data_IF_102437314144
#
_entry.id   IF_102437314144
#
_cell.length_a   1.000
_cell.length_b   1.000
_cell.length_c   1.000
_cell.angle_alpha   90.00
_cell.angle_beta   90.00
_cell.angle_gamma   90.00
#
_symmetry.space_group_name_H-M   'P 1'
#
loop_
_entity.id
_entity.type
_entity.pdbx_description
1 polymer ?
#
# COMPACT_ATOMS: atom_id res chain seq x y z
N UNK A 1 6.37 -25.28 24.97
CA UNK A 1 6.14 -24.36 24.04
C UNK A 1 4.54 -23.73 24.74
N UNK A 2 4.49 -22.57 24.45
CA UNK A 2 2.89 -22.24 24.65
C UNK A 2 2.12 -22.45 23.38
N UNK A 3 0.77 -22.58 23.47
CA UNK A 3 0.15 -22.55 22.32
C UNK A 3 -0.23 -21.64 20.94
N UNK A 4 0.32 -20.45 21.65
CA UNK A 4 0.43 -18.69 20.64
C UNK A 4 1.80 -19.29 19.38
N UNK A 5 3.02 -19.80 20.34
CA UNK A 5 4.39 -19.96 20.00
C UNK A 5 4.19 -21.36 18.89
N UNK A 6 3.27 -22.11 19.49
CA UNK A 6 2.95 -23.24 18.58
C UNK A 6 1.98 -23.12 17.20
N UNK A 7 1.39 -22.02 17.56
CA UNK A 7 0.75 -21.19 16.60
C UNK A 7 1.67 -20.65 15.31
N UNK A 8 1.96 -19.69 15.63
CA UNK A 8 2.86 -18.95 15.04
C UNK A 8 3.86 -19.75 14.19
N UNK A 9 4.84 -21.10 14.59
CA UNK A 9 5.15 -21.98 13.74
C UNK A 9 4.67 -22.65 12.85
N UNK A 10 3.17 -23.07 13.00
CA UNK A 10 2.92 -24.10 12.32
C UNK A 10 2.04 -22.88 11.09
N UNK A 11 2.11 -21.85 11.01
CA UNK A 11 1.65 -20.40 10.16
C UNK A 11 2.77 -20.74 9.22
N UNK A 12 4.06 -20.35 9.75
CA UNK A 12 5.13 -20.14 9.10
C UNK A 12 5.52 -21.77 8.25
N UNK A 13 5.73 -22.96 9.02
CA UNK A 13 5.23 -24.04 7.54
C UNK A 13 4.41 -23.88 6.70
N UNK A 14 3.01 -23.64 7.02
CA UNK A 14 2.08 -23.36 6.19
C UNK A 14 2.53 -22.61 5.14
N UNK A 15 3.01 -21.54 5.20
CA UNK A 15 3.63 -20.28 4.06
C UNK A 15 4.43 -20.86 3.35
N UNK A 16 5.39 -21.60 3.82
CA UNK A 16 6.30 -22.44 2.75
C UNK A 16 5.70 -23.69 1.96
N UNK A 17 4.64 -24.05 2.59
CA UNK A 17 4.09 -24.86 2.03
C UNK A 17 2.82 -24.25 0.54
N UNK A 18 2.87 -23.30 1.05
CA UNK A 18 1.78 -22.17 -0.02
C UNK A 18 2.72 -22.01 -1.09
N UNK A 19 4.04 -21.46 -0.60
CA UNK A 19 5.39 -20.99 -1.73
C UNK A 19 5.57 -22.47 -2.44
N UNK A 20 5.36 -23.22 -1.74
CA UNK A 20 5.92 -24.63 -2.87
C UNK A 20 4.52 -25.17 -3.59
N UNK A 21 3.52 -24.82 -3.75
CA UNK A 21 2.50 -25.46 -3.98
C UNK A 21 1.96 -24.97 -5.45
N UNK A 22 2.97 -25.04 -6.67
CA UNK A 22 2.40 -24.93 -7.48
C UNK A 22 0.83 -24.91 -8.56
N UNK A 23 0.61 -26.01 -7.77
CA UNK A 23 -1.43 -26.01 -8.70
C UNK A 23 -2.23 -24.55 -7.96
N UNK A 24 -1.39 -24.39 -6.31
CA UNK A 24 -2.13 -23.34 -5.63
C UNK A 24 -2.03 -21.98 -6.43
N UNK A 25 -0.97 -21.92 -6.75
CA UNK A 25 -0.12 -20.90 -6.93
C UNK A 25 -1.06 -20.55 -8.52
N UNK A 26 -0.99 -21.60 -9.30
CA UNK A 26 -1.47 -21.53 -10.92
C UNK A 26 -2.81 -21.27 -10.91
N UNK A 27 -3.65 -21.80 -9.54
CA UNK A 27 -5.20 -21.18 -9.45
C UNK A 27 -5.56 -19.94 -8.71
N UNK A 28 -4.57 -19.97 -7.96
CA UNK A 28 -4.26 -18.13 -7.60
C UNK A 28 -4.28 -17.06 -8.65
N UNK A 29 -3.00 -17.27 -9.81
CA UNK A 29 -2.91 -16.70 -11.03
C UNK A 29 -4.25 -16.77 -11.68
N UNK A 30 -4.55 -17.78 -11.82
CA UNK A 30 -6.10 -17.92 -12.64
C UNK A 30 -7.17 -17.03 -12.35
N UNK A 31 -6.82 -17.04 -10.87
CA UNK A 31 -8.49 -16.20 -10.32
C UNK A 31 -7.86 -14.61 -10.37
N UNK A 32 -7.11 -14.22 -10.44
CA UNK A 32 -6.36 -12.46 -10.81
C UNK A 32 -6.76 -12.75 -11.86
N UNK A 33 -6.16 -13.40 -12.61
CA UNK A 33 -6.65 -13.04 -14.26
C UNK A 33 -7.89 -12.95 -14.79
N UNK A 34 -8.86 -13.78 -14.44
CA UNK A 34 -9.99 -14.14 -14.32
C UNK A 34 -10.92 -12.66 -13.93
N UNK A 35 -10.77 -12.09 -12.10
CA UNK A 35 -11.73 -11.33 -11.47
C UNK A 35 -11.39 -10.22 -12.00
N UNK A 36 -10.18 -9.78 -13.41
CA UNK A 36 -9.60 -8.34 -13.56
C UNK A 36 -10.23 -8.48 -14.35
N UNK A 37 -10.70 -9.24 -15.37
CA UNK A 37 -11.63 -9.07 -16.22
C UNK A 37 -13.23 -8.68 -16.40
N UNK A 38 -13.61 -8.89 -14.99
CA UNK A 38 -14.65 -9.18 -14.49
C UNK A 38 -14.54 -7.27 -13.44
N UNK A 39 -13.47 -6.68 -13.32
CA UNK A 39 -12.87 -5.73 -12.33
C UNK A 39 -13.78 -6.26 -10.89
N UNK A 40 -13.64 -7.05 -11.01
CA UNK A 40 -13.79 -7.79 -8.93
C UNK A 40 -13.74 -6.62 -8.24
N UNK A 41 -12.08 -6.09 -8.39
CA UNK A 41 -11.65 -5.23 -7.00
C UNK A 41 -11.94 -3.61 -6.64
N UNK A 42 -13.03 -3.58 -8.33
CA UNK A 42 -13.78 -2.45 -8.10
C UNK A 42 -15.35 -2.20 -7.70
N UNK A 43 -15.15 -3.29 -6.65
CA UNK A 43 -17.03 -4.04 -5.96
C UNK A 43 -16.94 -3.66 -4.62
N UNK A 44 -15.82 -2.92 -4.02
CA UNK A 44 -15.27 -3.11 -2.78
C UNK A 44 -15.30 -1.20 -2.26
N UNK A 45 -16.35 -1.70 -0.93
CA UNK A 45 -15.86 0.16 -0.03
C UNK A 45 -15.36 0.01 1.27
N UNK A 46 -14.52 0.92 1.41
CA UNK A 46 -14.00 1.48 2.99
C UNK A 46 -14.43 2.24 3.86
N UNK A 47 -15.63 1.88 4.92
CA UNK A 47 -16.45 2.72 5.66
C UNK A 47 -17.19 3.44 5.13
N UNK A 48 -17.50 3.63 3.91
CA UNK A 48 -18.40 4.39 2.74
C UNK A 48 -17.32 5.20 1.58
N UNK A 49 -16.32 4.71 1.44
CA UNK A 49 -15.76 4.97 0.54
C UNK A 49 -15.35 3.83 -0.66
N UNK A 50 -15.60 4.17 -2.23
CA UNK A 50 -15.11 2.71 -2.55
C UNK A 50 -13.61 2.98 -2.86
N UNK A 51 -13.07 1.48 -2.48
CA UNK A 51 -11.54 1.01 -2.62
C UNK A 51 -11.34 0.33 -3.60
N UNK A 52 -10.39 0.49 -4.27
CA UNK A 52 -9.66 -0.43 -5.68
C UNK A 52 -8.98 -1.18 -5.07
N UNK A 53 -9.43 -2.43 -4.64
CA UNK A 53 -8.18 -3.20 -4.04
C UNK A 53 -8.99 -4.79 -3.73
N UNK A 54 -8.20 -5.41 -3.61
CA UNK A 54 -8.53 -6.86 -3.28
C UNK A 54 -8.54 -6.73 -2.01
N UNK A 55 -9.53 -7.51 -1.43
CA UNK A 55 -9.58 -7.95 0.39
C UNK A 55 -8.56 -8.42 1.09
N UNK A 56 -7.50 -9.37 -0.15
CA UNK A 56 -6.37 -9.84 0.90
C UNK A 56 -5.51 -8.87 0.87
N UNK A 57 -5.55 -7.75 0.24
CA UNK A 57 -4.11 -6.56 -0.12
C UNK A 57 -4.74 -5.72 1.28
N UNK A 58 -5.95 -5.48 1.28
CA UNK A 58 -6.67 -4.17 2.51
C UNK A 58 -6.34 -5.23 3.89
N UNK A 59 -6.49 -6.87 3.67
CA UNK A 59 -5.70 -7.29 5.31
C UNK A 59 -4.52 -7.51 6.14
N UNK A 60 -3.63 -6.97 4.51
CA UNK A 60 -2.22 -7.06 4.63
C UNK A 60 -1.58 -5.85 4.53
N UNK A 61 -2.17 -4.70 4.20
CA UNK A 61 -2.02 -3.24 4.73
C UNK A 61 -2.50 -3.08 6.58
N UNK A 62 -3.87 -3.47 6.44
CA UNK A 62 -4.02 -3.33 8.23
C UNK A 62 -2.89 -4.04 8.75
N UNK A 63 -2.51 -5.50 8.67
CA UNK A 63 -1.38 -6.57 9.58
C UNK A 63 -0.34 -5.76 9.39
N UNK A 64 0.43 -5.05 8.16
CA UNK A 64 1.67 -3.83 8.37
C UNK A 64 1.61 -2.75 9.45
N UNK A 65 0.29 -1.99 8.96
CA UNK A 65 0.26 -1.10 9.95
C UNK A 65 -0.01 -1.05 11.09
N UNK A 66 -0.55 -2.22 11.88
CA UNK A 66 -0.50 -2.79 13.12
C UNK A 66 0.70 -2.83 13.53
N UNK A 67 1.64 -3.57 12.65
CA UNK A 67 3.20 -4.29 13.41
C UNK A 67 3.83 -3.17 13.33
N UNK A 68 3.70 -2.08 12.30
CA UNK A 68 4.93 -1.14 12.10
C UNK A 68 4.48 0.01 13.13
N UNK A 69 3.34 -0.08 13.41
CA UNK A 69 2.98 1.74 14.43
C UNK A 69 3.24 2.77 13.68
N UNK A 70 2.70 3.27 11.85
CA UNK A 70 3.16 4.41 11.44
C UNK A 70 2.54 5.69 12.06
N UNK A 71 3.58 6.69 11.82
CA UNK A 71 3.22 7.73 12.35
C UNK A 71 2.11 8.59 11.19
N UNK A 72 2.95 8.58 9.86
CA UNK A 72 2.65 8.74 8.42
C UNK A 72 2.81 7.78 6.78
N UNK A 73 1.89 7.82 6.73
CA UNK A 73 1.01 6.97 5.55
C UNK A 73 1.42 8.13 4.35
N UNK A 74 2.52 8.05 3.65
CA UNK A 74 2.47 8.32 2.10
C UNK A 74 1.58 7.84 1.28
N UNK A 75 0.84 8.04 0.08
CA UNK A 75 -0.06 7.30 -0.65
C UNK A 75 -0.30 8.30 -1.93
N UNK A 76 0.48 7.74 -3.14
CA UNK A 76 0.25 8.30 -4.34
C UNK A 76 -0.85 7.30 -5.17
N UNK A 77 -1.61 7.91 -5.72
CA UNK A 77 -2.89 7.42 -6.36
C UNK A 77 -4.65 7.73 -5.17
N UNK A 78 -5.29 8.40 -5.40
CA UNK A 78 -6.03 9.09 -4.09
C UNK A 78 -7.90 7.94 -4.81
N UNK A 79 -7.90 8.07 -6.26
CA UNK A 79 -9.05 7.58 -6.94
C UNK A 79 -9.92 8.22 -5.78
N UNK A 80 -10.84 7.45 -5.42
CA UNK A 80 -12.10 7.52 -4.71
C UNK A 80 -11.73 8.03 -3.03
N UNK A 81 -10.92 7.87 -2.80
CA UNK A 81 -10.07 7.57 -1.38
C UNK A 81 -10.78 6.87 -0.65
N UNK A 82 -10.61 5.56 -0.95
CA UNK A 82 -11.15 4.46 0.30
C UNK A 82 -10.20 4.00 0.68
N UNK A 83 -8.44 4.01 0.43
CA UNK A 83 -7.49 3.47 0.73
C UNK A 83 -6.86 4.66 1.30
N UNK A 84 -7.04 5.85 1.14
CA UNK A 84 -7.14 6.47 2.46
C UNK A 84 -7.85 6.58 3.55
N UNK A 85 -9.01 6.44 3.03
CA UNK A 85 -9.66 6.35 4.50
C UNK A 85 -9.78 4.70 5.39
N UNK A 86 -9.29 3.59 4.53
CA UNK A 86 -8.24 2.64 4.79
C UNK A 86 -7.40 2.95 5.85
N UNK A 87 -6.74 3.45 5.80
CA UNK A 87 -5.22 4.14 6.03
C UNK A 87 -5.62 4.83 6.99
N UNK A 88 -6.37 5.83 7.32
CA UNK A 88 -6.47 7.06 8.13
C UNK A 88 -7.80 5.90 9.44
N UNK A 89 -7.96 5.12 8.91
CA UNK A 89 -8.82 4.13 9.88
C UNK A 89 -7.87 3.60 10.91
N UNK A 90 -7.03 3.04 10.28
CA UNK A 90 -6.27 2.13 11.31
C UNK A 90 -5.35 2.97 11.89
N UNK A 91 -4.60 4.34 11.42
CA UNK A 91 -4.10 5.25 12.22
C UNK A 91 -5.07 5.69 13.49
N UNK A 92 -6.09 5.95 13.16
CA UNK A 92 -7.57 6.52 14.84
C UNK A 92 -7.58 5.12 15.55
N UNK A 93 -7.45 4.13 14.94
CA UNK A 93 -7.17 2.67 15.54
C UNK A 93 -6.36 2.73 16.87
N UNK A 94 -5.05 3.32 15.87
CA UNK A 94 -3.47 2.79 16.65
C UNK A 94 -3.57 3.98 17.86
N UNK A 95 -4.29 5.52 17.80
CA UNK A 95 -4.45 6.13 18.25
C UNK A 95 -5.24 5.71 19.57
N UNK A 96 -6.75 5.15 19.14
CA UNK A 96 -7.49 4.92 20.38
C UNK A 96 -6.61 3.24 21.29
N UNK A 97 -5.91 2.84 20.65
CA UNK A 97 -5.12 1.38 21.34
C UNK A 97 -3.87 2.27 22.41
N UNK A 98 -3.47 2.95 22.04
CA UNK A 98 -2.00 3.45 22.86
C UNK A 98 -2.95 4.98 23.84
N UNK A 99 -4.31 4.95 23.60
CA UNK A 99 -4.57 5.71 24.97
C UNK A 99 -5.11 4.93 25.48
N UNK A 100 -5.78 3.52 25.47
CA UNK A 100 -6.25 2.42 26.37
C UNK A 100 -4.85 2.42 26.98
N UNK A 101 -4.16 2.28 26.13
CA UNK A 101 -2.31 0.98 26.69
C UNK A 101 -2.03 2.26 28.12
N UNK A 102 -1.90 3.83 27.44
CA UNK A 102 -1.36 4.66 28.58
C UNK A 102 -2.06 5.39 29.38
N UNK A 103 -3.32 4.64 29.56
CA UNK A 103 -4.52 5.40 30.34
C UNK A 103 -5.23 6.46 30.27
N UNK A 104 -4.81 7.15 28.85
CA UNK A 104 -5.06 8.88 28.55
C UNK A 104 -6.32 8.76 27.77
N UNK A 105 -6.93 10.35 27.83
CA UNK A 105 -8.12 10.61 27.52
C UNK A 105 -7.82 10.65 25.86
N UNK A 106 -8.61 9.70 25.12
CA UNK A 106 -8.48 10.22 23.60
C UNK A 106 -9.28 11.71 22.96
N UNK A 107 -8.45 12.90 22.30
CA UNK A 107 -9.19 13.42 21.58
C UNK A 107 -9.10 13.17 20.48
N UNK A 108 -10.15 12.87 19.65
CA UNK A 108 -10.33 12.42 18.28
C UNK A 108 -9.77 13.55 17.24
N UNK A 109 -9.96 14.69 17.70
CA UNK A 109 -9.26 15.88 16.89
C UNK A 109 -7.72 16.53 17.00
N UNK A 110 -7.17 15.37 17.91
CA UNK A 110 -5.46 16.07 18.03
C UNK A 110 -4.91 14.12 18.04
N UNK A 111 -4.06 14.25 16.50
CA UNK A 111 -3.21 13.22 16.67
C UNK A 111 -2.02 13.82 16.03
N UNK A 112 -0.79 12.59 16.24
CA UNK A 112 0.64 12.41 15.81
C UNK A 112 0.39 12.19 14.21
N UNK A 113 -0.47 11.61 13.81
CA UNK A 113 -1.10 10.44 12.80
C UNK A 113 -1.56 11.43 11.97
N UNK A 114 -0.71 10.94 10.54
CA UNK A 114 -1.40 11.67 9.67
C UNK A 114 -1.52 10.65 7.84
N UNK A 115 -1.80 10.88 6.89
CA UNK A 115 -2.39 10.18 5.71
C UNK A 115 -2.07 11.18 4.79
N UNK A 116 -0.94 11.23 4.11
CA UNK A 116 -0.52 12.11 2.49
C UNK A 116 -1.21 11.33 1.28
N UNK A 117 -2.33 11.91 0.68
CA UNK A 117 -2.60 11.66 -0.67
C UNK A 117 -2.18 12.53 -1.19
N UNK A 118 -1.68 11.98 -2.35
CA UNK A 118 -1.25 12.73 -3.67
C UNK A 118 -1.73 12.00 -4.97
N UNK A 119 -2.51 12.72 -5.76
CA UNK A 119 -3.57 12.89 -7.00
C UNK A 119 -3.13 13.76 -7.81
N UNK A 120 -2.78 13.85 -9.22
CA UNK A 120 -2.47 14.75 -10.21
C UNK A 120 -4.05 14.88 -10.59
N UNK A 121 -5.23 14.73 -10.15
CA UNK A 121 -6.31 14.96 -10.65
C UNK A 121 -7.53 14.70 -9.22
N UNK A 122 -7.51 15.39 -8.46
CA UNK A 122 -8.44 15.19 -7.13
C UNK A 122 -9.94 16.35 -7.85
N UNK A 123 -10.21 14.83 -8.25
CA UNK A 123 -11.95 15.18 -8.56
C UNK A 123 -12.83 15.55 -7.72
N UNK A 124 -13.08 16.81 -8.14
CA UNK A 124 -13.89 17.79 -7.29
C UNK A 124 -15.03 16.83 -6.07
N UNK A 125 -15.79 16.30 -6.41
CA UNK A 125 -16.90 14.83 -5.82
C UNK A 125 -16.13 14.26 -5.47
N UNK A 126 -15.24 13.48 -5.63
CA UNK A 126 -14.44 12.62 -4.27
C UNK A 126 -13.69 13.69 -3.14
N UNK A 127 -12.90 14.93 -3.68
CA UNK A 127 -12.53 15.95 -2.77
C UNK A 127 -13.09 16.20 -1.94
N UNK A 128 -14.68 16.88 -1.66
CA UNK A 128 -15.55 16.74 -1.08
C UNK A 128 -16.23 15.54 -0.56
N UNK A 129 -16.06 14.47 -0.57
CA UNK A 129 -16.29 13.91 -0.34
C UNK A 129 -15.30 12.95 0.91
N UNK A 130 -13.92 13.29 0.52
CA UNK A 130 -13.48 13.14 1.37
C UNK A 130 -12.79 13.73 2.65
N UNK A 131 -13.47 14.96 2.62
CA UNK A 131 -13.18 16.05 3.32
C UNK A 131 -14.15 16.16 4.42
N UNK A 132 -16.13 15.93 4.03
CA UNK A 132 -16.65 15.58 4.97
C UNK A 132 -16.27 14.42 5.53
N UNK A 133 -15.81 13.33 5.52
CA UNK A 133 -15.40 12.15 6.35
C UNK A 133 -15.27 12.41 7.11
N UNK A 134 -16.03 11.29 8.80
CA UNK A 134 -15.33 11.75 9.78
C UNK A 134 -13.84 11.50 10.17
N UNK A 135 -12.94 10.80 9.22
CA UNK A 135 -11.65 11.08 9.63
C UNK A 135 -10.81 11.47 8.54
N UNK A 136 -11.29 12.70 8.11
CA UNK A 136 -10.51 13.93 7.10
C UNK A 136 -9.64 14.45 8.12
N UNK A 137 -9.59 14.78 9.22
CA UNK A 137 -8.54 15.31 10.11
C UNK A 137 -7.08 14.70 10.22
N UNK A 138 -7.37 13.41 9.60
CA UNK A 138 -6.06 12.44 9.53
C UNK A 138 -5.51 12.45 8.00
N UNK A 139 -6.41 13.28 7.39
CA UNK A 139 -5.80 13.04 5.85
C UNK A 139 -5.54 14.31 4.65
N UNK A 140 -4.25 14.70 4.55
CA UNK A 140 -3.88 15.94 3.56
C UNK A 140 -3.80 15.22 2.15
N UNK A 141 -4.09 15.90 1.38
CA UNK A 141 -4.60 15.62 -0.24
C UNK A 141 -3.70 16.84 -0.81
N UNK A 142 -2.77 16.34 -1.55
CA UNK A 142 -1.68 17.28 -2.63
C UNK A 142 -2.19 16.51 -3.87
N UNK A 143 -2.82 17.90 -4.70
CA UNK A 143 -2.51 17.61 -6.04
C UNK A 143 -1.64 18.31 -6.84
N UNK A 144 -1.18 17.27 -7.60
CA UNK A 144 -0.13 17.49 -8.97
C UNK A 144 0.28 15.85 -8.97
N UNK A 145 1.29 16.04 -10.08
CA UNK A 145 2.03 14.96 -10.50
C UNK A 145 2.61 14.13 -9.29
N UNK A 146 2.78 13.35 -8.67
CA UNK A 146 3.87 13.04 -7.93
C UNK A 146 5.34 12.34 -8.07
N UNK A 147 5.48 13.08 -9.62
CA UNK A 147 6.82 13.00 -9.89
C UNK A 147 7.33 14.09 -10.04
N UNK A 148 6.69 15.37 -10.35
CA UNK A 148 6.59 16.58 -10.08
C UNK A 148 7.43 17.52 -8.78
N UNK A 149 8.55 17.73 -9.08
CA UNK A 149 9.33 18.55 -7.99
C UNK A 149 8.88 19.68 -6.79
N UNK A 150 7.32 19.82 -7.44
CA UNK A 150 6.71 21.11 -6.51
C UNK A 150 6.52 20.18 -5.27
N UNK A 151 5.51 18.97 -6.00
CA UNK A 151 4.79 17.69 -5.65
C UNK A 151 5.71 17.11 -4.33
N UNK A 152 6.67 17.02 -4.95
CA UNK A 152 7.65 16.07 -4.06
C UNK A 152 8.42 17.14 -2.93
N UNK A 153 8.65 17.82 -3.21
CA UNK A 153 9.37 19.08 -2.18
C UNK A 153 8.39 19.54 -1.48
N UNK A 154 7.09 19.08 -1.58
CA UNK A 154 5.86 19.78 -0.58
C UNK A 154 5.82 18.49 0.40
N UNK A 155 5.54 17.19 -0.23
CA UNK A 155 5.44 16.23 0.53
C UNK A 155 6.29 15.64 1.14
N UNK A 156 7.77 16.28 1.09
CA UNK A 156 8.96 16.41 1.90
C UNK A 156 8.87 17.20 3.24
N UNK A 157 8.11 18.46 3.17
CA UNK A 157 7.87 19.45 4.16
C UNK A 157 6.95 18.28 5.09
N UNK A 158 5.91 17.66 4.60
CA UNK A 158 4.93 17.22 5.42
C UNK A 158 5.50 15.83 5.77
N UNK A 159 6.87 15.45 6.14
CA UNK A 159 7.54 14.37 6.37
C UNK A 159 8.34 14.88 7.86
N UNK A 160 8.34 16.07 7.91
CA UNK A 160 9.33 16.30 8.64
C UNK A 160 8.26 16.54 10.63
N UNK A 161 9.43 15.77 11.19
CA UNK A 161 8.63 15.21 12.34
C UNK A 161 8.32 13.90 12.94
N UNK A 162 8.12 13.07 11.53
CA UNK A 162 7.18 11.96 11.67
C UNK A 162 8.52 10.80 11.82
N UNK A 163 8.37 9.81 12.96
CA UNK A 163 9.59 8.73 13.06
C UNK A 163 9.42 7.45 12.31
N UNK A 164 8.09 7.31 12.20
CA UNK A 164 7.68 5.91 11.48
C UNK A 164 7.05 6.41 10.13
N UNK A 165 7.62 6.10 8.84
CA UNK A 165 6.88 6.11 8.15
C UNK A 165 6.69 5.25 6.79
N UNK A 166 5.58 5.17 5.99
CA UNK A 166 5.06 3.96 5.19
C UNK A 166 4.85 5.11 3.81
N UNK A 167 4.90 4.00 2.78
CA UNK A 167 4.83 5.12 1.41
C UNK A 167 3.79 3.55 0.71
N UNK A 168 2.93 4.28 -0.04
CA UNK A 168 2.32 3.06 -0.85
C UNK A 168 2.16 4.04 -2.50
N UNK A 169 2.48 2.68 -3.35
CA UNK A 169 2.37 3.83 -4.62
C UNK A 169 1.34 2.94 -5.34
N UNK A 170 0.28 3.76 -5.76
CA UNK A 170 -0.84 3.19 -6.86
C UNK A 170 -1.75 4.10 -7.30
N UNK A 171 -0.55 5.14 -8.08
CA UNK A 171 -0.97 6.47 -9.49
C UNK A 171 -1.10 5.96 -10.39
N UNK A 172 0.13 6.05 -11.26
CA UNK A 172 0.44 5.23 -12.75
C UNK A 172 1.18 4.05 -12.68
N UNK A 173 0.78 3.04 -13.39
CA UNK A 173 1.37 1.99 -13.53
C UNK A 173 2.46 1.76 -14.62
N UNK A 174 3.13 2.75 -15.36
CA UNK A 174 4.22 2.44 -15.91
C UNK A 174 5.65 2.24 -15.32
N UNK A 175 6.32 1.87 -16.01
CA UNK A 175 7.72 1.73 -15.92
C UNK A 175 8.53 2.72 -15.05
N UNK A 176 8.46 3.93 -16.34
CA UNK A 176 9.25 5.20 -15.63
C UNK A 176 8.42 6.05 -14.66
N UNK A 177 7.15 6.05 -14.55
CA UNK A 177 6.42 6.40 -13.19
C UNK A 177 6.68 6.30 -12.12
N UNK A 178 6.75 4.76 -11.76
CA UNK A 178 6.71 3.53 -10.52
C UNK A 178 8.16 4.18 -10.24
N UNK A 179 9.54 4.27 -10.99
CA UNK A 179 10.82 4.23 -10.99
C UNK A 179 10.80 5.63 -10.22
N UNK A 180 10.23 6.69 -10.97
CA UNK A 180 10.53 7.88 -10.77
C UNK A 180 9.88 8.28 -9.21
N UNK A 181 8.67 7.93 -8.92
CA UNK A 181 8.31 7.95 -7.21
C UNK A 181 9.44 6.86 -6.17
N UNK A 182 9.21 5.58 -6.51
CA UNK A 182 10.46 5.26 -5.42
C UNK A 182 11.83 5.74 -5.65
N UNK A 183 12.22 6.35 -6.90
CA UNK A 183 13.51 7.53 -6.13
C UNK A 183 13.07 9.00 -5.47
N UNK A 184 11.64 9.34 -5.53
CA UNK A 184 11.16 10.49 -4.51
C UNK A 184 10.83 10.25 -3.64
N UNK A 185 10.16 9.01 -2.90
CA UNK A 185 9.59 8.21 -2.01
C UNK A 185 10.10 7.89 -0.77
N UNK A 186 10.67 6.07 -1.64
CA UNK A 186 11.34 5.21 -1.00
C UNK A 186 11.97 5.37 -0.01
N UNK A 187 12.88 6.29 0.18
CA UNK A 187 14.24 7.13 1.04
C UNK A 187 13.36 7.66 1.77
N UNK A 188 12.25 7.97 2.02
CA UNK A 188 11.21 8.57 3.15
C UNK A 188 11.14 7.18 4.07
N UNK A 189 10.93 5.81 3.61
CA UNK A 189 10.40 5.08 4.66
C UNK A 189 11.19 4.56 5.53
N UNK A 190 10.94 4.36 6.98
CA UNK A 190 11.93 4.58 7.89
C UNK A 190 11.97 2.65 7.92
N UNK A 191 13.04 2.46 8.81
CA UNK A 191 13.82 1.15 8.88
C UNK A 191 13.15 0.70 9.89
N UNK A 192 12.82 -0.54 8.85
CA UNK A 192 11.31 -1.79 9.80
C UNK A 192 10.36 -1.49 9.03
N UNK A 193 9.72 -0.63 8.32
CA UNK A 193 8.51 0.33 7.37
C UNK A 193 8.71 -0.60 6.40
N UNK A 194 7.63 0.09 5.56
CA UNK A 194 7.41 -0.75 4.12
C UNK A 194 7.33 0.26 3.11
N UNK A 195 7.71 -0.04 1.57
CA UNK A 195 7.41 0.64 0.50
C UNK A 195 6.20 -0.31 -0.17
N UNK A 196 5.10 -0.32 -0.15
CA UNK A 196 3.89 -0.48 -1.01
C UNK A 196 3.91 -0.75 -2.25
N UNK A 197 4.46 -0.99 -3.47
CA UNK A 197 4.18 -1.20 -4.56
C UNK A 197 3.14 -1.85 -5.64
N UNK A 198 1.80 -1.08 -5.51
CA UNK A 198 0.99 -2.02 -6.43
C UNK A 198 0.54 -2.25 -7.68
N UNK A 199 -0.22 -3.26 -8.13
CA UNK A 199 -0.15 -3.54 -9.34
C UNK A 199 1.02 -4.06 -10.29
N UNK A 200 1.82 -4.53 -9.63
CA UNK A 200 3.22 -5.19 -10.01
C UNK A 200 2.70 -6.72 -10.77
N UNK A 201 1.45 -7.17 -10.13
CA UNK A 201 1.11 -7.93 -11.08
C UNK A 201 0.81 -7.89 -12.73
N UNK A 202 0.35 -6.39 -13.29
CA UNK A 202 1.10 -6.35 -14.85
C UNK A 202 1.66 -6.92 -15.35
N UNK A 203 3.24 -7.10 -14.61
CA UNK A 203 3.80 -7.77 -15.30
C UNK A 203 3.95 -9.17 -15.65
N UNK A 204 2.86 -9.97 -14.67
CA UNK A 204 2.48 -11.49 -14.57
C UNK A 204 0.76 -11.56 -15.92
N UNK A 205 0.97 -10.54 -16.68
CA UNK A 205 -0.23 -10.95 -17.41
C UNK A 205 -0.19 -10.65 -18.75
N UNK A 206 -0.55 -11.68 -19.94
CA UNK A 206 -0.13 -11.98 -20.94
C UNK A 206 0.20 -10.57 -21.49
N UNK A 207 0.48 -10.14 -22.42
CA UNK A 207 0.80 -8.92 -23.66
C UNK A 207 -0.21 -8.32 -23.80
N UNK A 208 -0.63 -6.68 -24.06
CA UNK A 208 -1.77 -6.66 -24.64
C UNK A 208 -3.00 -6.94 -23.56
N UNK A 209 -2.46 -7.45 -22.50
CA UNK A 209 -4.03 -7.71 -21.48
C UNK A 209 -4.56 -6.61 -20.81
N UNK A 210 -4.31 -4.56 -20.95
CA UNK A 210 -4.32 -3.91 -20.51
C UNK A 210 -4.63 -3.07 -22.48
N UNK A 211 -5.61 -2.85 -22.95
CA UNK A 211 -5.11 -2.20 -24.50
C UNK A 211 -5.47 -1.09 -24.58
N UNK A 212 -5.82 -0.43 -23.27
CA UNK A 212 -6.55 0.90 -23.78
C UNK A 212 -5.43 1.76 -22.45
N UNK A 213 -4.58 0.82 -21.99
CA UNK A 213 -3.41 1.68 -21.21
C UNK A 213 -2.07 1.75 -21.19
N UNK A 214 -1.14 2.54 -21.16
CA UNK A 214 0.30 2.41 -21.59
C UNK A 214 1.29 1.57 -20.49
N UNK A 215 0.75 0.72 -20.01
CA UNK A 215 1.15 -0.28 -19.40
C UNK A 215 1.02 -1.12 -19.67
N UNK A 216 2.21 -2.66 -19.65
CA UNK A 216 1.70 -3.45 -20.12
C UNK A 216 3.32 -4.17 -19.78
N UNK A 217 2.96 -5.44 -19.71
CA UNK A 217 4.59 -6.47 -19.82
C UNK A 217 5.54 -5.85 -19.77
N UNK A 218 6.43 -5.98 -19.26
CA UNK A 218 7.74 -5.20 -20.22
C UNK A 218 7.90 -3.72 -19.42
N UNK A 219 6.81 -3.05 -19.76
CA UNK A 219 6.69 -1.50 -18.69
C UNK A 219 5.50 -1.79 -17.85
N UNK A 220 5.96 -1.88 -16.91
CA UNK A 220 5.06 -2.19 -15.37
C UNK A 220 5.86 -1.69 -13.62
N UNK A 221 5.05 -1.57 -12.82
CA UNK A 221 5.40 -1.51 -11.46
C UNK A 221 6.46 -2.49 -11.42
N UNK A 222 6.42 -3.46 -11.92
CA UNK A 222 7.56 -4.75 -10.80
C UNK A 222 8.41 -5.01 -11.62
N UNK A 223 8.60 -4.42 -13.13
CA UNK A 223 10.40 -3.76 -13.35
C UNK A 223 10.64 -2.75 -13.17
N UNK A 224 9.69 -1.75 -12.50
CA UNK A 224 10.64 -0.60 -12.07
C UNK A 224 10.97 -0.90 -10.55
N UNK A 225 10.42 -1.95 -9.46
CA UNK A 225 10.39 -2.14 -8.55
C UNK A 225 12.05 -3.36 -8.32
N UNK A 226 12.07 -4.48 -9.70
CA UNK A 226 13.43 -4.96 -10.06
C UNK A 226 14.60 -4.56 -10.20
N UNK A 227 14.48 -2.94 -11.00
CA UNK A 227 15.32 -2.24 -11.24
C UNK A 227 16.02 -0.84 -10.13
N UNK A 228 15.01 -0.79 -9.24
CA UNK A 228 15.51 0.05 -7.87
C UNK A 228 15.94 -0.74 -6.83
N UNK A 229 15.47 -2.23 -6.95
CA UNK A 229 16.36 -3.20 -5.98
C UNK A 229 17.86 -3.18 -6.25
N UNK A 230 18.31 -2.99 -7.72
CA UNK A 230 19.45 -3.74 -7.92
C UNK A 230 20.48 -2.43 -7.32
N UNK A 231 20.64 -1.45 -7.15
CA UNK A 231 21.37 0.15 -6.33
C UNK A 231 20.69 0.54 -5.03
N UNK A 232 19.70 -0.40 -4.15
CA UNK A 232 19.14 -0.32 -3.45
C UNK A 232 19.07 -1.32 -2.13
N UNK A 233 20.03 -1.67 -2.01
CA UNK A 233 19.99 -2.76 -1.00
C UNK A 233 19.34 -2.73 0.44
N UNK A 234 19.14 -1.46 1.09
CA UNK A 234 19.05 -1.10 2.14
C UNK A 234 16.82 -1.67 2.05
N UNK A 235 16.63 -2.34 0.88
CA UNK A 235 15.19 -2.45 0.69
C UNK A 235 15.40 -4.43 0.03
N UNK A 236 14.37 -4.93 1.17
CA UNK A 236 13.93 -6.37 0.18
C UNK A 236 12.60 -6.57 -0.11
N UNK A 237 11.85 -7.22 -0.94
CA UNK A 237 11.00 -8.00 -1.16
C UNK A 237 10.75 -8.91 -0.22
N UNK A 238 9.73 -8.34 0.61
CA UNK A 238 9.13 -9.72 1.73
C UNK A 238 8.10 -10.52 0.90
N UNK A 239 8.74 -11.64 0.95
CA UNK A 239 7.90 -13.01 0.36
C UNK A 239 7.06 -13.37 0.82
N UNK A 240 7.09 -13.34 2.47
CA UNK A 240 6.14 -13.61 3.30
C UNK A 240 4.84 -13.15 2.98
N UNK A 241 4.80 -11.75 3.18
CA UNK A 241 3.27 -11.45 2.39
C UNK A 241 2.79 -12.04 1.31
N UNK A 242 3.16 -12.20 0.57
CA UNK A 242 2.69 -12.68 -0.97
C UNK A 242 2.68 -13.66 -1.18
N UNK A 243 3.48 -14.89 -0.01
CA UNK A 243 2.92 -16.35 0.22
C UNK A 243 1.52 -16.63 1.07
N UNK A 244 1.83 -15.61 1.74
CA UNK A 244 0.51 -15.66 2.36
C UNK A 244 -0.82 -15.47 1.98
N UNK A 245 -0.67 -14.24 1.05
CA UNK A 245 -2.06 -14.09 0.36
C UNK A 245 -2.58 -14.54 -0.64
N UNK A 246 -1.54 -15.42 -1.69
CA UNK A 246 -1.77 -16.28 -2.63
C UNK A 246 -2.13 -15.31 -4.20
N UNK A 247 -3.50 -14.13 -3.55
CA UNK A 247 -3.99 -13.25 -4.42
C UNK A 247 -4.07 -12.00 -4.20
N UNK A 248 -2.90 -11.35 -4.85
CA UNK A 248 -2.76 -10.06 -4.13
C UNK A 248 -2.37 -9.14 -5.89
N UNK A 249 -2.40 -7.89 -5.94
CA UNK A 249 -2.24 -6.93 -6.75
C UNK A 249 -1.01 -6.69 -6.92
N UNK A 250 -0.38 -6.93 -5.83
CA UNK A 250 1.46 -6.36 -5.36
C UNK A 250 2.04 -7.59 -5.62
N UNK A 251 2.28 -8.63 -5.97
CA UNK A 251 3.69 -9.67 -6.00
C UNK A 251 4.80 -9.10 -6.50
N UNK A 252 5.74 -9.37 -5.64
CA UNK A 252 7.16 -8.41 -5.12
C UNK A 252 7.26 -6.96 -4.90
N UNK A 253 5.92 -6.35 -4.65
CA UNK A 253 5.16 -5.01 -4.66
C UNK A 253 5.95 -4.81 -2.89
N UNK A 254 6.12 -5.75 -2.01
CA UNK A 254 5.97 -5.29 -0.60
C UNK A 254 7.27 -4.72 -0.13
N UNK A 255 8.28 -4.00 -0.17
CA UNK A 255 9.17 -3.82 0.15
C UNK A 255 9.56 -3.31 1.33
N UNK A 256 10.46 -3.94 2.13
CA UNK A 256 10.52 -3.91 3.59
C UNK A 256 11.77 -3.47 3.91
N UNK A 257 12.59 -2.27 4.49
CA UNK A 257 13.39 -1.48 4.61
C UNK A 257 14.28 -2.04 5.24
N UNK A 258 15.07 -2.50 5.52
CA UNK A 258 16.34 -3.23 6.11
C UNK A 258 17.46 -2.54 7.21
N UNK A 259 17.75 -1.23 6.31
CA UNK A 259 18.84 -0.29 7.33
C UNK A 259 18.70 0.68 6.04
#
# INVERSE_FOLDING_TARGET
MNPEELFALERIERLQEFAADKNLNALAHNWVFHSMQQKYLYNFDWLGRPIIQYPEDMVAIQELIWKVRPTLIIETGIAHGGSLVLSASMLALLDYCEAVESGKTLDPKISRRQVVGIDIDIRPHNRGAIEAHPLSGLITMVEGSSVDKNVIDKVHELVVGHKSVMVFMDSNHTHEHVLGELNAYAHLVTVGCYCVVFDTFVEDMPPKYFPDRPWDKGNSPKTAVHEYLRTHPEFEIDKSIENKLLISVAPDGYLRRIS
#
